data_IF_238695898577
#
_entry.id   IF_238695898577
#
_cell.length_a   1.000
_cell.length_b   1.000
_cell.length_c   1.000
_cell.angle_alpha   90.00
_cell.angle_beta   90.00
_cell.angle_gamma   90.00
#
_symmetry.space_group_name_H-M   'P 1'
#
loop_
_entity.id
_entity.type
_entity.pdbx_description
1 polymer ?
#
# COMPACT_ATOMS: atom_id res chain seq x y z
N UNK A 1 1.88 -12.85 10.01
CA UNK A 1 3.18 -13.13 10.49
C UNK A 1 3.21 -12.05 11.73
N UNK A 2 4.83 -12.30 12.27
CA UNK A 2 5.23 -10.79 12.65
C UNK A 2 6.27 -10.33 11.84
N UNK A 3 5.52 -8.76 11.06
CA UNK A 3 6.86 -8.16 10.33
C UNK A 3 8.03 -8.21 10.99
N UNK A 4 9.12 -8.66 10.34
CA UNK A 4 10.85 -8.36 10.81
C UNK A 4 11.46 -7.78 10.66
N UNK A 5 11.11 -6.81 9.56
CA UNK A 5 12.06 -5.80 8.62
C UNK A 5 11.35 -4.56 9.95
N UNK A 6 12.66 -4.04 10.44
CA UNK A 6 12.19 -2.88 11.48
C UNK A 6 11.84 -1.56 10.93
N UNK A 7 12.49 -1.33 10.04
CA UNK A 7 11.96 0.06 9.17
C UNK A 7 10.24 0.09 9.24
N UNK A 8 9.83 -1.34 8.48
CA UNK A 8 8.14 -1.40 8.39
C UNK A 8 7.73 -1.27 9.67
N UNK A 9 8.03 -2.31 10.68
CA UNK A 9 7.71 -2.00 12.00
C UNK A 9 7.56 -1.11 12.73
N UNK A 10 8.04 0.16 12.23
CA UNK A 10 8.27 1.45 12.71
C UNK A 10 7.22 2.32 11.94
N UNK A 11 7.25 2.15 10.79
CA UNK A 11 6.48 3.11 9.76
C UNK A 11 4.90 3.13 10.48
N UNK A 12 4.51 4.20 10.33
CA UNK A 12 2.93 4.65 10.35
C UNK A 12 2.30 4.62 8.73
N UNK A 13 2.03 3.68 8.26
CA UNK A 13 1.20 3.86 7.23
C UNK A 13 -0.08 4.55 6.78
N UNK A 14 -0.19 5.10 5.81
CA UNK A 14 -1.30 6.32 5.86
C UNK A 14 -1.43 8.00 6.63
N UNK A 15 -0.63 7.54 7.45
CA UNK A 15 -1.02 8.85 9.00
C UNK A 15 -1.56 9.92 8.17
N UNK A 16 -1.07 10.52 6.97
CA UNK A 16 -1.76 11.49 6.74
C UNK A 16 -3.17 12.05 6.61
N UNK A 17 -3.84 10.67 5.62
CA UNK A 17 -4.85 10.26 6.29
C UNK A 17 -5.79 10.16 6.97
N UNK A 18 -5.07 8.99 8.08
CA UNK A 18 -5.96 9.34 9.26
C UNK A 18 -6.15 10.48 9.88
N UNK A 19 -5.37 11.77 9.58
CA UNK A 19 -5.17 13.14 10.14
C UNK A 19 -6.19 13.80 9.78
N UNK A 20 -7.11 13.20 8.77
CA UNK A 20 -7.83 14.23 7.86
C UNK A 20 -9.67 13.43 8.51
N UNK A 21 -10.80 14.14 8.71
CA UNK A 21 -11.42 13.42 9.16
C UNK A 21 -12.38 12.85 7.81
N UNK A 22 -11.88 13.81 6.57
CA UNK A 22 -12.59 13.15 5.25
C UNK A 22 -12.58 11.46 4.51
N UNK A 23 -11.43 11.55 5.38
CA UNK A 23 -10.90 9.59 5.37
C UNK A 23 -11.48 8.82 6.11
N UNK A 24 -12.10 8.23 5.67
CA UNK A 24 -12.90 7.04 7.33
C UNK A 24 -12.40 5.93 7.43
N UNK A 25 -11.28 5.98 9.00
CA UNK A 25 -11.06 5.33 9.40
C UNK A 25 -10.96 3.89 9.26
N UNK A 26 -12.06 3.05 9.24
CA UNK A 26 -12.02 1.93 9.28
C UNK A 26 -11.83 1.44 7.87
N UNK A 27 -11.88 2.19 6.77
CA UNK A 27 -11.81 2.16 5.51
C UNK A 27 -9.74 1.74 5.40
N UNK A 28 -9.42 2.95 5.80
CA UNK A 28 -8.11 3.24 5.98
C UNK A 28 -7.57 1.98 6.94
N UNK A 29 -8.04 1.29 7.52
CA UNK A 29 -7.48 0.64 8.61
C UNK A 29 -7.24 -1.11 7.74
N UNK A 30 -8.49 -1.45 6.21
CA UNK A 30 -8.51 -2.09 5.61
C UNK A 30 -7.15 -2.25 4.32
N UNK A 31 -6.79 -0.75 4.11
CA UNK A 31 -5.87 -0.55 3.14
C UNK A 31 -4.58 -0.39 4.09
N UNK A 32 -4.52 0.24 5.37
CA UNK A 32 -3.00 -0.53 6.15
C UNK A 32 -2.89 -2.05 6.20
N UNK A 33 -4.11 -2.49 6.36
CA UNK A 33 -4.14 -4.29 6.30
C UNK A 33 -3.65 -4.37 5.38
N UNK A 34 -3.61 -3.99 3.80
CA UNK A 34 -3.20 -4.75 2.50
C UNK A 34 -2.30 -4.21 2.43
N UNK A 35 -1.32 -3.03 2.95
CA UNK A 35 -0.10 -2.92 3.08
C UNK A 35 1.01 -4.27 3.89
N UNK A 36 0.39 -3.86 5.45
CA UNK A 36 0.95 -4.94 5.90
C UNK A 36 1.02 -6.46 5.82
N UNK A 37 0.15 -6.93 5.13
CA UNK A 37 0.04 -8.00 4.59
C UNK A 37 0.97 -8.25 2.96
N UNK A 38 1.46 -7.06 1.95
CA UNK A 38 2.13 -7.22 1.40
C UNK A 38 3.51 -6.90 1.81
N UNK A 39 3.90 -6.31 3.17
CA UNK A 39 5.00 -6.67 3.87
C UNK A 39 5.12 -7.97 4.12
N UNK A 40 4.04 -9.09 5.11
CA UNK A 40 4.77 -10.03 5.01
C UNK A 40 4.29 -11.45 3.90
N UNK A 41 4.21 -10.98 2.76
CA UNK A 41 4.56 -11.53 1.64
C UNK A 41 5.81 -11.78 1.05
N UNK A 42 6.12 -10.16 0.87
CA UNK A 42 7.36 -10.21 0.30
C UNK A 42 8.75 -10.68 1.18
N UNK A 43 7.96 -10.44 3.23
CA UNK A 43 8.92 -11.62 3.84
C UNK A 43 9.11 -13.29 3.63
N UNK A 44 7.86 -13.88 3.02
CA UNK A 44 7.97 -14.60 3.24
C UNK A 44 7.87 -15.58 1.49
N UNK A 45 8.04 -14.89 0.84
CA UNK A 45 7.86 -14.84 -0.90
C UNK A 45 9.67 -15.00 -1.00
N UNK A 46 10.31 -13.82 -0.77
CA UNK A 46 11.62 -13.07 -0.88
C UNK A 46 11.66 -12.84 -2.38
N UNK A 47 11.36 -12.06 -3.05
CA UNK A 47 10.62 -11.84 -4.62
C UNK A 47 12.31 -11.48 -4.73
N UNK A 48 13.24 -12.55 -6.39
CA UNK A 48 14.48 -11.86 -6.72
C UNK A 48 14.46 -11.05 -7.22
N UNK A 49 13.58 -10.32 -7.63
CA UNK A 49 13.95 -9.04 -8.66
C UNK A 49 12.46 -8.10 -8.83
N UNK A 50 12.42 -7.37 -9.74
CA UNK A 50 11.46 -6.48 -9.73
C UNK A 50 10.34 -6.69 -10.55
N UNK A 51 10.36 -7.76 -11.05
CA UNK A 51 9.56 -8.68 -12.03
C UNK A 51 8.26 -9.31 -10.93
N UNK A 52 8.97 -9.87 -10.05
CA UNK A 52 8.45 -10.93 -8.70
C UNK A 52 7.68 -10.29 -7.58
N UNK A 53 8.32 -8.57 -8.06
CA UNK A 53 8.20 -7.82 -6.40
C UNK A 53 6.81 -7.01 -7.03
N UNK A 54 6.84 -6.58 -8.62
CA UNK A 54 5.68 -6.27 -9.17
C UNK A 54 4.25 -6.73 -9.23
N UNK A 55 4.87 -8.33 -9.52
CA UNK A 55 3.60 -9.20 -8.81
C UNK A 55 2.60 -9.19 -7.63
N UNK A 56 3.45 -8.67 -6.80
CA UNK A 56 3.25 -8.97 -5.16
C UNK A 56 2.06 -7.39 -5.37
N UNK A 57 2.47 -6.55 -5.64
CA UNK A 57 2.29 -5.14 -5.32
C UNK A 57 0.94 -4.85 -6.29
N UNK A 58 0.60 -5.56 -7.77
CA UNK A 58 -0.71 -5.60 -8.30
C UNK A 58 -2.00 -6.28 -7.41
N UNK A 59 -1.30 -7.18 -6.85
CA UNK A 59 -2.44 -7.80 -6.24
C UNK A 59 -2.56 -7.02 -4.97
N UNK A 60 -1.66 -6.31 -4.10
CA UNK A 60 -1.92 -5.04 -3.36
C UNK A 60 -3.18 -4.24 -3.68
N UNK A 61 -2.51 -3.73 -4.91
CA UNK A 61 -3.45 -2.41 -5.50
C UNK A 61 -4.63 -2.56 -6.51
N UNK A 62 -4.98 -4.10 -6.16
CA UNK A 62 -6.49 -4.45 -6.92
C UNK A 62 -7.28 -4.15 -5.52
N UNK A 63 -6.68 -5.07 -3.97
CA UNK A 63 -7.56 -4.46 -3.54
C UNK A 63 -7.39 -3.33 -2.68
N UNK A 64 -6.61 -2.15 -3.27
CA UNK A 64 -7.09 -0.60 -2.95
C UNK A 64 -8.26 -0.70 -3.69
N UNK A 65 -8.35 -0.68 -5.06
CA UNK A 65 -9.14 -0.53 -6.25
C UNK A 65 -10.62 -0.91 -5.68
N UNK A 66 -10.56 -2.42 -5.13
CA UNK A 66 -11.94 -2.67 -4.30
C UNK A 66 -11.94 -1.68 -3.04
N UNK A 67 -10.95 -1.00 -2.10
CA UNK A 67 -11.70 -0.08 -1.19
C UNK A 67 -12.13 1.30 -1.67
N UNK A 68 -12.29 1.73 -3.05
CA UNK A 68 -12.88 2.72 -3.82
C UNK A 68 -14.63 2.78 -3.27
N UNK A 69 -15.41 1.76 -3.69
CA UNK A 69 -16.19 1.30 -3.16
C UNK A 69 -16.68 1.51 -1.70
N UNK A 70 -15.61 1.14 -0.84
CA UNK A 70 -16.24 1.50 0.67
C UNK A 70 -16.05 3.08 0.73
N UNK A 71 -14.80 4.13 0.51
CA UNK A 71 -14.82 5.12 0.55
C UNK A 71 -15.90 5.61 0.02
N UNK A 72 -16.59 5.77 -1.15
CA UNK A 72 -17.71 6.24 -2.07
C UNK A 72 -18.64 6.03 -0.56
N UNK A 73 -19.42 4.32 -0.17
CA UNK A 73 -20.08 4.35 0.60
C UNK A 73 -20.34 4.94 1.82
N UNK A 74 -18.80 5.32 2.73
CA UNK A 74 -18.51 6.22 3.18
C UNK A 74 -18.58 7.79 3.53
N UNK A 75 -19.02 8.04 1.94
CA UNK A 75 -18.56 9.65 1.65
C UNK A 75 -17.53 10.18 1.06
N UNK A 76 -16.36 9.38 1.26
CA UNK A 76 -15.35 9.70 0.91
C UNK A 76 -14.77 9.17 -0.64
N UNK A 77 -13.74 9.04 -1.02
CA UNK A 77 -12.84 8.94 -2.37
C UNK A 77 -11.33 8.87 -2.33
N UNK A 78 -10.54 7.73 -3.25
CA UNK A 78 -9.42 7.62 -3.17
C UNK A 78 -8.97 8.71 -4.11
N UNK A 79 -9.24 9.74 -3.52
CA UNK A 79 -8.70 11.23 -4.56
C UNK A 79 -7.17 11.45 -4.55
N UNK A 80 -7.11 12.68 -5.41
CA UNK A 80 -5.40 12.87 -5.00
C UNK A 80 -4.56 12.64 -3.79
N UNK A 81 -4.76 13.43 -2.78
CA UNK A 81 -3.81 13.36 -1.54
C UNK A 81 -4.16 11.69 -1.53
N UNK A 82 -4.95 10.69 -1.56
CA UNK A 82 -5.21 9.46 -0.50
C UNK A 82 -4.15 8.52 -2.46
N UNK A 83 -4.49 8.85 -3.39
CA UNK A 83 -3.46 8.26 -4.07
C UNK A 83 -2.13 8.47 -4.03
N UNK A 84 -1.69 10.09 -3.75
CA UNK A 84 -0.33 10.27 -3.40
C UNK A 84 0.02 8.94 -2.28
N UNK A 85 -0.28 9.40 -1.49
CA UNK A 85 -0.21 8.47 0.08
C UNK A 85 0.07 7.08 -0.25
N UNK A 86 -1.02 6.13 -0.81
CA UNK A 86 -0.69 5.30 -1.32
C UNK A 86 0.48 4.36 -1.86
N UNK A 87 0.66 5.84 -2.97
CA UNK A 87 1.98 5.41 -3.69
C UNK A 87 3.24 5.21 -3.29
N UNK A 88 3.11 6.71 -2.29
CA UNK A 88 4.46 6.66 -1.12
C UNK A 88 4.84 5.43 -0.68
N UNK A 89 3.42 4.87 0.36
CA UNK A 89 3.19 3.64 0.88
C UNK A 89 3.95 2.43 0.40
N UNK A 90 3.78 2.51 -0.72
CA UNK A 90 4.26 1.52 -2.04
C UNK A 90 5.59 1.40 -2.52
N UNK A 91 5.98 2.80 -2.80
CA UNK A 91 7.59 3.19 -2.89
C UNK A 91 8.29 3.06 -1.37
N UNK A 92 7.89 3.17 -0.22
CA UNK A 92 8.78 3.28 0.94
C UNK A 92 9.02 1.55 1.32
N UNK A 93 7.89 0.80 0.75
CA UNK A 93 7.84 -0.86 1.06
C UNK A 93 9.02 -1.62 0.19
N UNK A 94 9.08 -0.92 -1.05
CA UNK A 94 10.28 -1.34 -1.92
C UNK A 94 11.54 -1.04 -1.74
N UNK A 95 11.61 -0.21 -1.16
CA UNK A 95 12.84 0.45 -0.56
C UNK A 95 12.90 -0.12 0.48
N UNK A 96 12.46 -0.33 1.83
CA UNK A 96 12.39 -0.82 3.33
C UNK A 96 13.04 -2.49 2.63
N UNK A 97 12.80 -3.10 1.11
CA UNK A 97 12.69 -4.29 1.25
C UNK A 97 14.13 -4.79 0.06
N UNK A 98 14.70 -3.46 -0.24
CA UNK A 98 16.02 -3.44 -0.50
C UNK A 98 15.78 -3.16 -2.40
N UNK A 99 14.52 -2.88 -2.91
CA UNK A 99 14.25 -2.70 -4.00
C UNK A 99 14.45 -1.26 -4.65
N UNK A 100 15.67 -0.41 -4.68
CA UNK A 100 15.91 0.83 -4.66
C UNK A 100 15.28 1.44 -6.57
N UNK A 101 15.59 0.44 -6.96
CA UNK A 101 15.35 0.85 -8.64
C UNK A 101 13.95 0.62 -9.20
N UNK A 102 13.10 0.29 -8.15
CA UNK A 102 11.51 0.36 -8.63
C UNK A 102 10.96 1.33 -9.36
N UNK A 103 10.04 1.10 -10.07
CA UNK A 103 9.49 2.36 -10.85
C UNK A 103 8.43 2.38 -9.66
N UNK A 104 8.22 3.89 -9.83
CA UNK A 104 7.07 4.48 -8.74
C UNK A 104 5.71 4.11 -9.47
N UNK A 105 5.48 3.79 -10.66
CA UNK A 105 4.44 3.64 -11.19
C UNK A 105 3.85 2.14 -11.45
N UNK A 106 5.06 1.28 -12.05
CA UNK A 106 5.27 0.08 -11.95
C UNK A 106 4.89 -0.31 -10.61
N UNK A 107 5.08 0.02 -9.07
CA UNK A 107 4.30 -0.60 -8.19
C UNK A 107 2.70 -0.61 -7.88
N UNK A 108 2.37 0.37 -8.35
CA UNK A 108 0.63 0.90 -8.84
C UNK A 108 0.53 0.33 -9.88
N UNK A 109 1.10 -0.16 -10.56
CA UNK A 109 0.29 -0.25 -12.00
C UNK A 109 -1.30 -0.73 -12.19
N UNK A 110 -1.58 -1.65 -11.57
CA UNK A 110 -2.84 -1.87 -11.69
C UNK A 110 -3.92 -0.99 -10.82
N UNK A 111 -3.90 0.54 -10.77
CA UNK A 111 -4.34 1.12 -9.92
C UNK A 111 -5.70 1.72 -11.36
N UNK A 112 -6.84 1.63 -10.71
CA UNK A 112 -7.51 1.92 -11.32
C UNK A 112 -8.62 3.66 -10.73
N UNK A 113 -8.07 3.61 -9.52
CA UNK A 113 -8.30 5.09 -9.41
C UNK A 113 -7.73 6.39 -10.08
#
# INVERSE_FOLDING_TARGET
MTITNQQVAEHAFLLPLYEDDYYPDHVLDRGRAVLLRLCERIEAERPADLAALYRLTEGATEEFNALEAEFEAAGSEIETVAREEIGEAFWFIAQAYGFEDADGEELIAAREW
#
